data_IF_950435407519
#
_entry.id   IF_950435407519
#
_cell.length_a   1.000
_cell.length_b   1.000
_cell.length_c   1.000
_cell.angle_alpha   90.00
_cell.angle_beta   90.00
_cell.angle_gamma   90.00
#
_symmetry.space_group_name_H-M   'P 1'
#
loop_
_entity.id
_entity.type
_entity.pdbx_description
1 polymer ?
#
# COMPACT_ATOMS: atom_id res chain seq x y z
N UNK A 1 6.50 1.99 25.71
CA UNK A 1 7.24 1.69 23.85
C UNK A 1 6.18 1.70 23.08
N UNK A 2 6.15 2.82 21.81
CA UNK A 2 5.40 3.27 20.87
C UNK A 2 5.68 2.31 20.20
N UNK A 3 4.52 1.48 19.29
CA UNK A 3 4.38 0.71 18.32
C UNK A 3 4.17 1.63 16.92
N UNK A 4 5.01 2.45 16.98
CA UNK A 4 4.85 2.97 16.05
C UNK A 4 5.58 2.56 14.24
N UNK A 5 4.29 2.57 13.27
CA UNK A 5 5.01 2.15 11.91
C UNK A 5 6.12 3.27 11.76
N UNK A 6 7.32 2.56 10.96
CA UNK A 6 8.19 3.32 10.18
C UNK A 6 7.55 3.20 8.15
N UNK A 7 7.66 4.22 7.90
CA UNK A 7 7.49 4.48 6.35
C UNK A 7 8.19 5.07 5.58
N UNK A 8 8.92 4.17 4.75
CA UNK A 8 10.13 4.77 3.53
C UNK A 8 9.60 4.77 2.76
N UNK A 9 9.65 6.19 2.05
CA UNK A 9 9.23 6.41 0.70
C UNK A 9 10.25 6.02 -0.53
N UNK A 10 10.21 5.61 -1.49
CA UNK A 10 10.96 5.87 -2.46
C UNK A 10 10.04 6.16 -3.95
N UNK A 11 10.69 6.97 -5.08
CA UNK A 11 9.72 7.38 -6.11
C UNK A 11 10.71 6.77 -7.18
N UNK A 12 10.35 6.22 -7.69
CA UNK A 12 11.20 5.26 -8.91
C UNK A 12 10.58 6.19 -10.22
N UNK A 13 9.66 6.56 -9.98
CA UNK A 13 9.04 7.47 -11.24
C UNK A 13 8.27 8.40 -10.97
N UNK A 14 7.99 9.55 -12.02
CA UNK A 14 7.31 11.01 -11.80
C UNK A 14 5.77 10.41 -10.95
N UNK A 15 5.31 9.31 -11.08
CA UNK A 15 4.06 9.32 -10.80
C UNK A 15 3.99 7.53 -10.12
N UNK A 16 4.77 7.16 -9.94
CA UNK A 16 4.68 6.06 -8.75
C UNK A 16 5.99 6.16 -7.84
N UNK A 17 5.27 5.24 -6.37
CA UNK A 17 6.28 5.51 -5.48
C UNK A 17 5.85 4.40 -4.58
N UNK A 18 7.13 4.03 -4.14
CA UNK A 18 6.90 2.82 -3.02
C UNK A 18 6.79 2.99 -1.38
N UNK A 19 5.90 2.64 -0.88
CA UNK A 19 5.96 2.98 0.54
C UNK A 19 6.20 1.89 1.06
N UNK A 20 7.75 1.83 2.10
CA UNK A 20 7.81 0.42 2.68
C UNK A 20 7.42 0.31 4.22
N UNK A 21 7.06 -0.28 4.53
CA UNK A 21 6.23 -0.58 6.02
C UNK A 21 7.33 -0.97 7.15
N UNK A 22 7.14 -0.55 8.03
CA UNK A 22 8.13 -1.35 9.59
C UNK A 22 7.26 -1.73 10.48
N UNK A 23 6.40 -2.70 11.38
CA UNK A 23 5.64 -2.36 12.11
C UNK A 23 4.29 -2.30 12.38
N UNK A 24 3.14 -2.05 12.68
CA UNK A 24 1.78 -2.62 12.81
C UNK A 24 0.70 -1.28 11.63
N UNK A 25 0.34 -1.97 11.35
CA UNK A 25 -0.80 -1.38 10.65
C UNK A 25 -2.00 -1.49 11.30
N UNK A 26 -2.04 -0.65 12.20
CA UNK A 26 -3.05 -0.36 13.28
C UNK A 26 -3.88 1.17 12.76
N UNK A 27 -4.70 1.73 13.89
CA UNK A 27 -5.04 3.04 13.73
C UNK A 27 -3.83 4.17 13.51
N UNK A 28 -2.99 3.92 14.04
CA UNK A 28 -2.14 5.00 14.21
C UNK A 28 -0.99 4.67 13.19
N UNK A 29 -0.38 3.10 12.38
CA UNK A 29 0.38 2.69 11.54
C UNK A 29 -0.62 3.48 10.44
N UNK A 30 -1.72 2.77 10.44
CA UNK A 30 -2.65 3.56 9.22
C UNK A 30 -2.57 4.79 8.69
N UNK A 31 -2.15 5.61 9.54
CA UNK A 31 -3.14 6.94 9.47
C UNK A 31 -1.73 7.60 8.93
N UNK A 32 -0.24 7.31 9.81
CA UNK A 32 0.68 7.28 8.88
C UNK A 32 1.26 6.86 7.69
N UNK A 33 0.62 5.56 7.18
CA UNK A 33 0.71 5.52 5.48
C UNK A 33 0.29 6.52 4.74
N UNK A 34 -1.83 6.98 5.08
CA UNK A 34 -2.82 7.78 4.53
C UNK A 34 -1.72 8.93 4.57
N UNK A 35 -1.10 9.47 5.41
CA UNK A 35 -0.53 11.06 5.34
C UNK A 35 0.39 11.11 4.20
N UNK A 36 1.24 9.71 4.35
CA UNK A 36 2.22 9.51 3.37
C UNK A 36 1.52 9.15 1.92
N UNK A 37 0.81 8.57 1.80
CA UNK A 37 0.23 8.32 0.59
C UNK A 37 -0.92 9.49 0.03
N UNK A 38 -1.42 10.26 0.71
CA UNK A 38 -1.93 11.90 0.47
C UNK A 38 -0.77 12.33 0.35
N UNK A 39 -0.03 13.02 0.86
CA UNK A 39 1.13 13.82 0.40
C UNK A 39 1.39 13.51 -1.04
N UNK A 40 1.54 12.26 -1.02
CA UNK A 40 2.32 11.53 -2.70
C UNK A 40 1.30 12.32 -3.80
N UNK A 41 -0.55 11.94 -3.57
CA UNK A 41 -1.18 12.25 -4.59
C UNK A 41 -1.48 13.96 -4.49
N UNK A 42 -0.68 14.47 -3.75
CA UNK A 42 -0.85 15.59 -4.12
C UNK A 42 0.56 16.45 -4.96
N UNK A 43 1.29 15.64 -4.85
CA UNK A 43 2.49 15.90 -5.94
C UNK A 43 2.76 15.09 -7.21
N UNK A 44 1.68 14.22 -7.64
CA UNK A 44 1.07 13.60 -8.72
C UNK A 44 1.07 12.59 -8.88
N UNK A 45 1.50 11.87 -7.70
CA UNK A 45 1.88 10.59 -7.79
C UNK A 45 0.43 9.83 -7.47
N UNK A 46 -0.04 8.88 -8.52
CA UNK A 46 -1.37 8.14 -8.34
C UNK A 46 -1.36 6.70 -8.61
N UNK A 47 0.17 6.17 -8.22
CA UNK A 47 0.71 4.79 -8.43
C UNK A 47 1.65 4.14 -7.22
N UNK A 48 0.73 3.44 -6.34
CA UNK A 48 1.44 3.45 -5.30
C UNK A 48 1.80 1.89 -5.19
N UNK A 49 2.88 1.64 -4.24
CA UNK A 49 3.13 -0.20 -4.23
C UNK A 49 3.29 -0.18 -2.57
N UNK A 50 2.67 -0.83 -1.63
CA UNK A 50 3.13 -0.87 -0.75
C UNK A 50 4.12 -2.20 0.26
N UNK A 51 5.04 -2.07 0.24
CA UNK A 51 5.64 -3.29 0.28
C UNK A 51 5.74 -3.56 1.64
N UNK A 52 5.45 -5.04 2.22
CA UNK A 52 4.91 -5.26 3.65
C UNK A 52 5.69 -6.16 3.88
N UNK A 53 6.53 -6.16 3.43
CA UNK A 53 7.92 -7.43 4.28
C UNK A 53 8.25 -7.28 5.62
N UNK A 54 8.34 -6.20 6.23
CA UNK A 54 8.26 -5.60 7.34
C UNK A 54 7.14 -5.80 8.15
N UNK A 55 5.93 -5.87 7.92
CA UNK A 55 4.55 -5.97 8.11
C UNK A 55 3.71 -6.96 8.74
N UNK A 56 3.87 -7.62 9.58
CA UNK A 56 3.47 -8.70 10.63
C UNK A 56 1.76 -8.59 11.15
N UNK A 57 1.07 -7.58 11.45
CA UNK A 57 -0.10 -7.33 12.31
C UNK A 57 -0.38 -6.17 11.48
N UNK A 58 -2.01 -6.32 10.97
CA UNK A 58 -2.60 -5.44 10.16
C UNK A 58 -3.83 -5.46 10.85
N UNK A 59 -4.52 -4.78 11.61
CA UNK A 59 -5.98 -4.84 12.19
C UNK A 59 -7.21 -4.40 11.41
N UNK A 60 -8.48 -4.19 11.72
CA UNK A 60 -9.53 -3.95 10.65
C UNK A 60 -9.72 -2.91 10.78
N UNK A 61 -9.22 -1.65 11.36
CA UNK A 61 -9.14 -0.49 11.47
C UNK A 61 -7.50 0.16 10.33
N UNK A 62 -6.75 -0.84 10.10
CA UNK A 62 -5.73 -0.47 9.58
C UNK A 62 -6.49 -0.38 8.39
N UNK A 63 -6.83 -1.79 7.92
CA UNK A 63 -7.71 -2.25 6.62
C UNK A 63 -8.77 -1.21 6.11
N UNK A 64 -8.97 -0.30 6.70
CA UNK A 64 -10.11 0.56 6.70
C UNK A 64 -9.37 1.48 5.78
N UNK A 65 -8.60 2.09 6.93
CA UNK A 65 -7.54 3.33 5.86
C UNK A 65 -6.93 2.60 4.62
N UNK A 66 -6.33 1.30 4.63
CA UNK A 66 -6.23 1.18 3.33
C UNK A 66 -7.16 1.34 2.27
N UNK A 67 -8.21 1.08 2.73
CA UNK A 67 -9.56 0.85 1.44
C UNK A 67 -9.77 2.19 1.44
N UNK A 68 -9.63 3.26 1.97
CA UNK A 68 -9.73 4.82 1.91
C UNK A 68 -8.89 5.28 0.95
N UNK A 69 -7.62 4.84 0.99
CA UNK A 69 -6.69 5.22 0.05
C UNK A 69 -6.38 5.03 -1.05
N UNK A 70 -6.86 3.10 -1.35
CA UNK A 70 -7.52 2.58 -2.49
C UNK A 70 -8.46 3.27 -3.44
N UNK A 71 -9.43 4.29 -2.44
CA UNK A 71 -10.48 4.35 -3.32
C UNK A 71 -9.69 5.95 -3.81
N UNK A 72 -8.99 6.53 -3.12
CA UNK A 72 -8.91 7.46 -3.51
C UNK A 72 -7.78 8.15 -5.04
N UNK A 73 -6.78 6.79 -4.74
CA UNK A 73 -5.90 6.24 -5.98
C UNK A 73 -6.92 6.04 -7.24
N UNK A 74 -8.34 5.60 -7.10
CA UNK A 74 -8.59 5.33 -7.83
C UNK A 74 -9.79 6.07 -8.71
N UNK A 75 -9.92 6.74 -7.42
CA UNK A 75 -10.64 8.55 -8.09
C UNK A 75 -9.86 9.46 -8.90
N UNK A 76 -8.76 9.10 -8.97
CA UNK A 76 -7.31 9.47 -9.94
C UNK A 76 -7.34 9.18 -11.19
N UNK A 77 -7.51 7.73 -10.93
CA UNK A 77 -7.47 7.00 -12.07
C UNK A 77 -6.53 5.98 -11.95
N UNK A 78 -5.52 6.08 -10.79
CA UNK A 78 -4.71 5.47 -10.22
C UNK A 78 -4.76 3.84 -9.56
N UNK A 79 -3.44 3.33 -9.35
CA UNK A 79 -3.78 2.36 -8.80
C UNK A 79 -2.97 2.05 -7.51
N UNK A 80 -3.26 0.76 -7.10
CA UNK A 80 -2.26 0.26 -5.96
C UNK A 80 -2.11 -1.18 -5.70
N UNK A 81 -0.86 -1.56 -5.34
CA UNK A 81 -0.12 -2.61 -5.76
C UNK A 81 0.05 -2.79 -4.10
N UNK A 82 0.42 -4.46 -3.57
CA UNK A 82 0.89 -4.76 -2.17
C UNK A 82 1.99 -5.72 -2.43
N UNK A 83 2.23 -5.58 -2.12
CA UNK A 83 3.90 -6.97 -2.53
C UNK A 83 4.60 -7.23 -1.42
N UNK A 84 5.05 -8.37 -0.81
CA UNK A 84 5.53 -9.44 0.27
C UNK A 84 4.93 -9.60 1.59
N UNK A 85 3.41 -9.89 1.35
CA UNK A 85 2.59 -9.87 2.67
C UNK A 85 2.92 -11.38 3.28
N UNK A 86 2.83 -11.72 4.69
CA UNK A 86 2.71 -12.70 5.06
C UNK A 86 1.32 -13.35 4.54
N UNK A 87 1.34 -14.91 4.52
CA UNK A 87 0.27 -15.27 4.09
C UNK A 87 -0.84 -14.79 4.76
N UNK A 88 -1.34 -14.86 5.64
CA UNK A 88 -1.94 -14.45 6.70
C UNK A 88 -2.93 -13.15 6.57
N UNK A 89 -1.80 -11.91 6.55
CA UNK A 89 -2.28 -10.53 5.76
C UNK A 89 -2.83 -11.09 4.64
N UNK A 90 -2.30 -11.82 3.46
CA UNK A 90 -2.66 -12.06 2.21
C UNK A 90 -4.27 -12.15 2.38
N UNK A 91 -4.80 -13.10 2.92
CA UNK A 91 -6.10 -14.49 3.23
C UNK A 91 -6.65 -13.03 3.83
N UNK A 92 -6.45 -12.28 4.90
CA UNK A 92 -7.08 -11.40 5.15
C UNK A 92 -7.59 -9.78 4.53
N UNK A 93 -6.68 -9.80 3.28
CA UNK A 93 -6.65 -8.78 2.36
C UNK A 93 -7.69 -9.59 1.41
N UNK A 94 -7.92 -10.24 0.97
CA UNK A 94 -8.40 -10.98 -0.20
C UNK A 94 -9.82 -10.85 0.35
N UNK A 95 -9.91 -11.42 1.77
CA UNK A 95 -11.44 -11.52 2.94
C UNK A 95 -11.99 -10.34 2.79
N UNK A 96 -11.30 -8.90 3.35
CA UNK A 96 -11.85 -7.92 3.68
C UNK A 96 -11.90 -7.13 1.92
N UNK A 97 -12.02 -7.75 0.98
CA UNK A 97 -12.13 -7.33 -0.39
C UNK A 97 -10.85 -6.34 -1.13
N UNK A 98 -9.85 -6.03 -0.49
CA UNK A 98 -8.84 -5.37 -0.79
C UNK A 98 -8.10 -5.82 -2.03
N UNK A 99 -8.08 -7.18 -2.48
CA UNK A 99 -7.92 -7.87 -3.72
C UNK A 99 -8.56 -7.33 -4.42
N UNK A 100 -9.61 -7.18 -4.73
CA UNK A 100 -10.44 -7.02 -6.07
C UNK A 100 -10.11 -5.79 -7.05
N UNK A 101 -10.06 -4.42 -6.34
CA UNK A 101 -9.21 -3.49 -7.14
C UNK A 101 -7.84 -3.44 -6.67
N UNK A 102 -7.13 -3.60 -5.82
CA UNK A 102 -5.46 -3.74 -5.69
C UNK A 102 -5.18 -4.81 -6.33
N UNK A 103 -3.66 -5.22 -6.59
CA UNK A 103 -2.90 -6.31 -6.63
C UNK A 103 -2.01 -6.82 -5.65
N UNK A 104 -1.85 -7.99 -5.68
CA UNK A 104 -1.28 -8.57 -4.49
C UNK A 104 0.13 -9.30 -5.38
N UNK A 105 1.64 -8.94 -5.06
CA UNK A 105 2.32 -9.35 -6.11
C UNK A 105 3.39 -10.37 -4.58
N UNK A 106 4.29 -11.20 -5.27
CA UNK A 106 5.05 -11.65 -4.43
C UNK A 106 6.40 -11.04 -4.31
N UNK A 107 6.29 -9.96 -5.19
CA UNK A 107 7.87 -9.40 -5.09
C UNK A 107 7.85 -8.09 -5.55
N UNK A 108 8.33 -6.84 -5.68
CA UNK A 108 8.70 -5.48 -5.81
C UNK A 108 8.81 -5.50 -7.17
N UNK A 109 9.23 -6.11 -8.37
CA UNK A 109 9.85 -5.69 -9.39
C UNK A 109 8.51 -5.98 -10.10
N UNK A 110 7.87 -7.54 -9.88
CA UNK A 110 6.68 -7.45 -10.86
C UNK A 110 5.17 -6.42 -10.53
N UNK A 111 5.35 -6.23 -9.03
CA UNK A 111 4.01 -5.04 -8.53
C UNK A 111 4.66 -3.34 -9.90
N UNK A 112 5.96 -3.23 -9.32
CA UNK A 112 6.35 -2.23 -10.23
C UNK A 112 5.75 -2.18 -11.79
N UNK A 113 5.92 -3.22 -12.71
CA UNK A 113 5.96 -3.55 -13.99
C UNK A 113 4.38 -3.48 -14.06
N UNK A 114 3.55 -3.97 -13.51
CA UNK A 114 2.18 -3.26 -13.59
C UNK A 114 1.88 -2.11 -12.87
N UNK A 115 2.16 -1.47 -12.37
CA UNK A 115 2.07 -0.38 -12.09
C UNK A 115 2.12 0.71 -13.22
N UNK A 116 3.59 0.24 -13.54
CA UNK A 116 3.89 1.01 -14.88
C UNK A 116 2.99 0.74 -16.04
N UNK A 117 2.63 -0.21 -15.76
CA UNK A 117 1.70 -0.52 -17.24
C UNK A 117 2.21 -1.36 -18.08
N UNK A 118 3.37 -2.03 -17.80
CA UNK A 118 4.36 -2.79 -18.52
C UNK A 118 3.60 -4.20 -18.47
N UNK A 119 2.77 -4.81 -17.77
CA UNK A 119 2.09 -6.28 -18.14
C UNK A 119 1.32 -5.91 -17.16
N UNK A 120 -0.15 -6.89 -17.85
CA UNK A 120 -1.24 -6.78 -17.13
C UNK A 120 -1.90 -7.68 -15.85
#
# INVERSE_FOLDING_TARGET
>A
MSETLKVVVDRPDVNVAVLRTDGFINNTGGEEIAKQAYALLGSGVNRLLLDLEKTKIVNSIGISILIEILEKLLDQGGKLAFCRLTPTIEKTFQIMGLAQYARIFPAPDPALAWLRGETE
#
